data_IF_782694246560
#
_entry.id   IF_782694246560
#
_cell.length_a   1.000
_cell.length_b   1.000
_cell.length_c   1.000
_cell.angle_alpha   90.00
_cell.angle_beta   90.00
_cell.angle_gamma   90.00
#
_symmetry.space_group_name_H-M   'P 1'
#
loop_
_entity.id
_entity.type
_entity.pdbx_description
1 polymer ?
#
# COMPACT_ATOMS: atom_id res chain seq x y z
N UNK A 1 -5.44 -16.13 -17.80
CA UNK A 1 -6.90 -16.13 -17.48
C UNK A 1 -7.11 -16.19 -15.94
N UNK A 2 -7.53 -15.30 -15.15
CA UNK A 2 -7.78 -15.25 -13.98
C UNK A 2 -8.34 -16.67 -12.99
N UNK A 3 -9.72 -17.09 -14.10
CA UNK A 3 -10.40 -17.94 -13.51
C UNK A 3 -9.61 -19.02 -13.46
N UNK A 4 -8.56 -19.20 -14.37
CA UNK A 4 -7.65 -20.48 -14.15
C UNK A 4 -6.71 -20.64 -13.42
N UNK A 5 -6.13 -19.78 -12.62
CA UNK A 5 -5.08 -19.62 -11.19
C UNK A 5 -5.63 -20.23 -10.32
N UNK A 6 -7.18 -20.82 -9.86
CA UNK A 6 -7.83 -20.78 -8.80
C UNK A 6 -7.92 -22.00 -8.80
N UNK A 7 -7.73 -22.78 -8.33
CA UNK A 7 -7.98 -24.20 -7.89
C UNK A 7 -7.87 -24.25 -6.30
N UNK A 8 -9.14 -25.32 -5.97
CA UNK A 8 -8.52 -25.87 -4.91
C UNK A 8 -8.64 -24.98 -3.51
N UNK A 9 -9.70 -24.52 -3.15
CA UNK A 9 -9.58 -23.30 -1.51
C UNK A 9 -9.29 -22.23 -1.64
N UNK A 10 -8.96 -21.66 -3.19
CA UNK A 10 -8.33 -20.29 -3.49
C UNK A 10 -9.58 -19.71 -4.65
N UNK A 11 -10.48 -19.67 -4.21
CA UNK A 11 -11.51 -18.69 -5.26
C UNK A 11 -11.14 -17.64 -5.76
N UNK A 12 -10.61 -17.14 -6.83
CA UNK A 12 -10.53 -15.82 -7.88
C UNK A 12 -12.22 -15.64 -8.82
N UNK A 13 -12.82 -15.00 -7.55
CA UNK A 13 -13.93 -14.61 -8.71
C UNK A 13 -13.30 -13.47 -9.40
N UNK A 14 -13.68 -13.44 -10.60
CA UNK A 14 -13.91 -13.31 -12.12
C UNK A 14 -14.96 -11.75 -11.53
N UNK A 15 -14.22 -10.38 -11.24
CA UNK A 15 -14.92 -9.43 -11.54
C UNK A 15 -15.78 -9.46 -12.22
N UNK A 16 -17.00 -9.27 -12.78
CA UNK A 16 -18.05 -9.00 -13.93
C UNK A 16 -17.71 -8.09 -14.59
N UNK A 17 -17.62 -8.20 -15.57
CA UNK A 17 -17.55 -6.64 -16.63
C UNK A 17 -18.65 -5.74 -16.33
N UNK A 18 -19.35 -5.59 -15.71
CA UNK A 18 -20.35 -4.86 -15.65
C UNK A 18 -19.99 -4.25 -13.82
N UNK A 19 -19.21 -4.73 -13.16
CA UNK A 19 -18.66 -4.47 -11.84
C UNK A 19 -17.30 -3.62 -11.74
N UNK A 20 -16.30 -3.97 -12.58
CA UNK A 20 -15.55 -2.77 -13.35
C UNK A 20 -15.78 -1.85 -13.54
N UNK A 21 -16.98 -1.24 -14.34
CA UNK A 21 -17.61 -0.28 -14.88
C UNK A 21 -18.06 0.83 -13.82
N UNK A 22 -18.42 0.24 -12.85
CA UNK A 22 -19.06 1.10 -11.61
C UNK A 22 -17.53 1.75 -11.31
N UNK A 23 -16.63 1.78 -11.17
CA UNK A 23 -15.30 2.48 -11.19
C UNK A 23 -15.25 3.67 -12.38
N UNK A 24 -15.66 3.54 -13.53
CA UNK A 24 -15.33 4.51 -14.73
C UNK A 24 -17.15 5.26 -14.28
N UNK A 25 -18.02 4.99 -13.80
CA UNK A 25 -18.98 5.61 -13.72
C UNK A 25 -18.83 7.12 -13.02
N UNK A 26 -19.70 8.33 -13.12
CA UNK A 26 -19.44 9.47 -12.31
C UNK A 26 -20.01 9.06 -11.03
N UNK A 27 -19.32 9.47 -9.79
CA UNK A 27 -20.03 8.84 -8.74
C UNK A 27 -20.28 9.84 -8.13
N UNK A 28 -21.76 9.87 -7.37
CA UNK A 28 -22.71 10.88 -6.51
C UNK A 28 -21.35 11.16 -5.53
N UNK A 29 -20.95 10.32 -4.97
CA UNK A 29 -20.40 10.49 -3.57
C UNK A 29 -18.20 10.43 -4.08
N UNK A 30 -18.02 11.34 -3.74
CA UNK A 30 -16.73 11.42 -3.44
C UNK A 30 -16.08 11.04 -2.81
N UNK A 31 -15.47 9.28 -2.76
CA UNK A 31 -14.85 8.50 -1.54
C UNK A 31 -13.49 8.52 -1.42
N UNK A 32 -12.93 9.23 -0.37
CA UNK A 32 -11.33 8.88 0.17
C UNK A 32 -10.94 8.04 0.15
N UNK A 33 -11.65 6.27 0.23
CA UNK A 33 -11.15 5.33 0.32
C UNK A 33 -10.51 4.69 -0.58
N UNK A 34 -12.12 5.18 -2.19
CA UNK A 34 -11.87 4.32 -3.50
C UNK A 34 -12.49 4.96 -4.47
N UNK A 35 -11.74 5.03 -5.72
CA UNK A 35 -12.97 5.21 -6.82
C UNK A 35 -11.73 5.70 -7.67
N UNK A 36 -10.67 6.11 -7.32
CA UNK A 36 -9.34 6.31 -8.32
C UNK A 36 -8.94 5.24 -9.20
N UNK A 37 -8.51 5.27 -10.64
CA UNK A 37 -8.20 4.82 -11.32
C UNK A 37 -6.68 4.91 -11.80
N UNK A 38 -5.53 4.39 -11.89
CA UNK A 38 -4.27 4.54 -12.09
C UNK A 38 -3.30 3.58 -12.52
N UNK A 39 -2.50 3.84 -13.19
CA UNK A 39 -1.18 3.07 -13.92
C UNK A 39 -0.10 2.91 -12.95
N UNK A 40 0.61 1.88 -12.86
CA UNK A 40 1.67 1.77 -12.44
C UNK A 40 2.86 3.30 -12.37
N UNK A 41 2.90 3.78 -13.51
CA UNK A 41 3.41 4.72 -13.73
C UNK A 41 3.09 5.91 -13.06
N UNK A 42 1.71 6.22 -13.19
CA UNK A 42 1.35 7.34 -12.40
C UNK A 42 1.56 6.96 -10.93
N UNK A 43 1.23 6.19 -10.39
CA UNK A 43 1.19 5.62 -8.92
C UNK A 43 2.64 5.78 -8.45
N UNK A 44 4.04 5.57 -9.44
CA UNK A 44 4.91 5.91 -9.34
C UNK A 44 5.47 6.92 -9.19
N UNK A 45 4.79 8.20 -9.92
CA UNK A 45 5.16 9.62 -9.77
C UNK A 45 4.96 10.08 -8.39
N UNK A 46 3.71 9.49 -7.91
CA UNK A 46 3.05 9.62 -6.57
C UNK A 46 4.07 9.38 -5.41
N UNK A 47 4.20 8.26 -5.85
CA UNK A 47 5.40 7.70 -4.62
C UNK A 47 6.55 8.44 -5.05
N UNK A 48 7.19 8.89 -6.04
CA UNK A 48 8.45 9.90 -5.95
C UNK A 48 8.40 11.16 -5.43
N UNK A 49 7.04 11.99 -5.40
CA UNK A 49 7.13 13.01 -4.73
C UNK A 49 6.68 12.99 -3.54
N UNK A 50 6.52 11.78 -2.95
CA UNK A 50 6.42 11.82 -1.70
C UNK A 50 8.17 11.07 -1.16
N UNK A 51 8.50 10.61 -2.03
CA UNK A 51 10.23 10.49 -1.22
C UNK A 51 11.28 11.26 -1.25
N UNK A 52 10.36 12.33 -2.40
CA UNK A 52 11.22 13.43 -2.61
C UNK A 52 10.50 14.49 -1.42
N UNK A 53 10.44 14.47 -0.07
CA UNK A 53 9.54 15.45 0.49
C UNK A 53 8.56 16.13 0.03
N UNK A 54 7.71 15.64 -1.05
CA UNK A 54 6.53 16.28 -1.56
C UNK A 54 7.10 17.84 -2.90
N UNK A 55 8.19 16.92 -3.18
CA UNK A 55 8.65 17.70 -4.62
C UNK A 55 8.39 16.62 -6.07
N UNK A 56 8.11 17.10 -6.67
CA UNK A 56 8.03 16.82 -8.83
C UNK A 56 8.28 17.11 -9.55
N UNK A 57 9.57 16.95 -10.71
CA UNK A 57 9.65 17.40 -11.29
C UNK A 57 9.98 19.46 -11.24
N UNK A 58 10.44 19.23 -10.28
CA UNK A 58 10.98 20.93 -10.04
C UNK A 58 9.83 21.73 -8.94
N UNK A 59 8.63 21.37 -9.16
CA UNK A 59 7.52 21.81 -8.76
C UNK A 59 7.51 20.81 -6.74
N UNK A 60 6.93 21.97 -6.00
CA UNK A 60 6.33 21.60 -4.75
C UNK A 60 5.16 21.06 -4.68
N UNK A 61 4.32 20.12 -4.39
CA UNK A 61 3.30 19.91 -4.32
C UNK A 61 2.68 20.04 -2.70
N UNK A 62 3.87 19.41 -1.71
CA UNK A 62 3.27 19.64 -0.29
C UNK A 62 4.87 20.11 0.27
N UNK A 63 4.36 20.46 1.95
CA UNK A 63 5.78 21.23 2.30
C UNK A 63 6.28 19.83 2.82
N UNK A 64 7.88 19.90 2.86
CA UNK A 64 8.35 18.77 3.67
C UNK A 64 8.20 18.13 4.98
N UNK A 65 7.34 19.17 5.58
CA UNK A 65 7.00 18.89 7.20
C UNK A 65 5.03 18.27 7.03
N UNK A 66 5.16 18.69 6.03
CA UNK A 66 3.57 18.06 5.54
C UNK A 66 3.09 16.34 5.32
N UNK A 67 4.66 16.16 4.30
CA UNK A 67 4.68 14.97 3.96
C UNK A 67 4.92 14.05 5.69
N UNK A 68 6.81 14.96 6.49
CA UNK A 68 6.84 14.48 7.45
C UNK A 68 5.71 13.94 8.02
N UNK A 69 4.39 14.79 8.65
CA UNK A 69 3.45 14.77 9.52
C UNK A 69 2.66 13.26 8.77
N UNK A 70 2.08 13.24 7.39
CA UNK A 70 1.80 12.20 7.07
C UNK A 70 2.04 10.99 7.15
N UNK A 71 3.58 10.60 7.61
CA UNK A 71 3.71 9.50 7.22
C UNK A 71 4.52 9.29 9.24
N UNK A 72 4.09 10.18 10.01
CA UNK A 72 3.93 9.80 11.45
C UNK A 72 2.88 8.55 11.55
N UNK A 73 3.21 7.73 12.49
CA UNK A 73 1.98 7.55 13.79
C UNK A 73 1.07 8.49 14.18
N UNK A 74 -0.30 8.19 13.74
CA UNK A 74 -1.64 9.32 14.70
C UNK A 74 -2.04 8.66 15.30
N UNK A 75 -1.85 6.89 15.71
CA UNK A 75 -2.49 6.46 16.33
C UNK A 75 -2.33 6.03 17.90
N UNK A 76 -2.95 6.10 18.65
CA UNK A 76 -2.76 6.42 19.86
C UNK A 76 -2.41 4.70 20.44
N UNK A 77 -1.74 5.02 21.43
CA UNK A 77 -0.84 3.86 22.48
C UNK A 77 -2.13 2.97 22.75
N UNK A 78 -2.94 3.17 22.77
CA UNK A 78 -3.88 2.24 23.61
C UNK A 78 -4.74 2.05 22.63
N UNK A 79 -4.58 1.89 21.48
CA UNK A 79 -5.33 1.46 20.07
C UNK A 79 -4.59 0.69 19.35
N UNK A 80 -3.10 0.38 20.02
CA UNK A 80 -2.34 -0.70 19.62
C UNK A 80 -2.71 -1.93 20.87
N UNK A 81 -2.17 -2.99 19.49
CA UNK A 81 -2.24 -2.68 18.26
C UNK A 81 -3.11 -2.65 17.00
N UNK A 82 -3.21 -2.04 16.29
CA UNK A 82 -4.17 -1.95 15.09
C UNK A 82 -4.78 -3.35 14.43
N UNK A 83 -5.74 -3.24 14.41
CA UNK A 83 -7.11 -4.49 14.16
C UNK A 83 -7.81 -4.07 12.75
N UNK A 84 -7.21 -4.95 12.18
CA UNK A 84 -8.31 -4.33 10.55
C UNK A 84 -8.73 -6.05 9.98
N UNK A 85 -9.85 -6.09 9.56
CA UNK A 85 -10.87 -7.49 9.69
C UNK A 85 -10.24 -8.66 10.39
N UNK A 86 -10.55 -7.95 11.58
CA UNK A 86 -10.30 -9.24 13.03
C UNK A 86 -8.85 -9.44 12.93
N UNK A 87 -8.10 -8.79 12.25
CA UNK A 87 -6.35 -9.22 12.17
C UNK A 87 -5.96 -7.99 12.81
N UNK A 88 -5.19 -8.27 13.94
CA UNK A 88 -3.80 -7.87 14.68
C UNK A 88 -2.85 -7.54 13.66
N UNK A 89 -2.49 -6.31 13.56
CA UNK A 89 -1.16 -5.49 12.82
C UNK A 89 -0.09 -5.29 13.97
N UNK A 90 1.07 -5.84 13.77
CA UNK A 90 1.93 -5.80 14.94
C UNK A 90 2.88 -5.18 14.38
N UNK A 91 3.79 -4.06 14.80
CA UNK A 91 4.67 -3.46 14.65
C UNK A 91 4.37 -2.21 13.85
N UNK A 92 3.23 -2.12 13.09
CA UNK A 92 3.01 -0.76 12.32
C UNK A 92 1.47 0.28 12.93
N UNK A 93 1.61 1.20 12.72
CA UNK A 93 1.07 2.20 13.47
C UNK A 93 0.20 2.81 12.15
N UNK A 94 -0.23 3.80 11.86
CA UNK A 94 -1.24 4.36 10.81
C UNK A 94 -0.71 5.94 11.04
N UNK A 95 -0.51 6.53 9.64
CA UNK A 95 -0.21 8.14 9.22
C UNK A 95 -1.76 8.80 8.53
N UNK A 96 -1.91 10.06 7.51
CA UNK A 96 -2.62 9.97 7.21
C UNK A 96 -2.46 9.60 6.36
N UNK A 97 -3.33 8.53 5.83
CA UNK A 97 -3.51 7.36 4.38
C UNK A 97 -2.46 6.53 4.47
N UNK A 98 -1.29 6.28 5.37
CA UNK A 98 -0.46 5.52 5.19
C UNK A 98 -0.16 4.26 6.54
N UNK A 99 -0.51 3.37 5.93
CA UNK A 99 0.60 2.61 7.42
C UNK A 99 1.88 2.25 7.81
N UNK A 100 2.51 2.35 8.65
CA UNK A 100 4.01 2.99 8.81
C UNK A 100 4.26 2.17 9.90
N UNK A 101 5.69 1.83 9.40
CA UNK A 101 6.68 0.79 10.07
C UNK A 101 6.88 1.34 11.07
N UNK A 102 6.55 0.86 12.20
CA UNK A 102 6.90 1.46 13.95
C UNK A 102 8.36 0.22 14.20
N UNK A 103 8.38 -0.91 14.08
CA UNK A 103 8.91 -1.91 14.75
C UNK A 103 9.02 -3.17 14.00
N UNK A 104 10.57 -3.00 13.24
CA UNK A 104 10.48 -4.14 12.05
C UNK A 104 10.23 -5.92 12.34
N UNK A 105 10.88 -5.88 13.75
CA UNK A 105 10.83 -7.31 14.53
C UNK A 105 9.63 -7.78 14.92
N UNK A 106 8.43 -6.49 14.94
CA UNK A 106 7.03 -7.00 15.35
C UNK A 106 6.05 -6.97 14.45
N UNK A 107 6.62 -6.00 13.06
CA UNK A 107 5.68 -6.27 12.32
C UNK A 107 6.45 -8.25 11.32
N UNK A 108 7.17 -8.26 11.32
CA UNK A 108 8.04 -9.31 11.04
C UNK A 108 8.29 -9.30 9.07
N UNK A 109 8.15 -8.14 8.82
CA UNK A 109 8.37 -7.43 7.52
C UNK A 109 9.63 -6.85 7.46
N UNK A 110 10.24 -7.33 6.65
CA UNK A 110 11.39 -6.74 5.87
C UNK A 110 11.22 -5.45 5.76
N UNK A 111 12.68 -4.51 5.58
CA UNK A 111 12.31 -2.95 5.80
C UNK A 111 12.72 -2.21 6.68
N UNK A 112 12.76 -0.66 6.71
CA UNK A 112 13.82 0.29 7.77
C UNK A 112 12.06 0.67 8.65
N UNK A 113 12.46 1.12 9.69
CA UNK A 113 11.41 1.83 10.35
C UNK A 113 10.76 3.20 9.95
N UNK A 114 9.85 3.78 9.72
CA UNK A 114 9.53 4.90 8.84
C UNK A 114 9.14 4.52 7.46
N UNK A 115 9.48 2.93 7.16
CA UNK A 115 8.66 2.43 5.81
C UNK A 115 7.20 2.58 6.06
N UNK A 116 6.29 3.31 4.69
CA UNK A 116 5.11 3.97 4.83
C UNK A 116 4.75 2.96 3.71
N UNK A 117 2.82 2.69 3.65
CA UNK A 117 2.59 2.40 2.70
C UNK A 117 0.87 2.46 2.86
N UNK A 118 0.34 1.71 1.50
CA UNK A 118 -0.76 0.58 1.60
C UNK A 118 -1.43 0.30 0.79
N UNK A 119 -2.27 -0.73 0.94
CA UNK A 119 -2.08 -1.74 -0.11
C UNK A 119 -4.12 -1.78 -0.40
N UNK A 120 -4.76 -2.63 -0.82
CA UNK A 120 -5.95 -2.48 -1.63
C UNK A 120 -6.52 -4.07 -2.06
N UNK A 121 -8.08 -4.09 -1.63
CA UNK A 121 -8.46 -5.07 -1.86
C UNK A 121 -8.46 -5.92 -2.94
N UNK A 122 -8.02 -5.22 -4.04
CA UNK A 122 -7.52 -6.22 -4.99
C UNK A 122 -6.14 -6.57 -5.20
N UNK A 123 -5.72 -7.03 -3.92
CA UNK A 123 -3.68 -7.21 -3.93
C UNK A 123 -2.97 -6.11 -4.44
N UNK A 124 -3.20 -4.83 -4.84
CA UNK A 124 -2.86 -3.85 -5.19
C UNK A 124 -1.86 -3.29 -3.62
N UNK A 125 -0.69 -3.01 -4.36
CA UNK A 125 0.38 -3.08 -2.59
C UNK A 125 1.17 -1.70 -2.92
N UNK A 126 1.53 -0.50 -1.97
CA UNK A 126 2.85 -0.22 -2.44
C UNK A 126 3.51 0.11 -1.12
N UNK A 127 4.78 0.02 -1.24
CA UNK A 127 5.72 1.04 -0.64
C UNK A 127 6.70 1.90 -0.75
N UNK A 128 7.29 2.58 0.62
CA UNK A 128 7.73 4.05 0.11
C UNK A 128 9.45 3.32 1.71
N UNK A 129 10.25 3.03 1.20
CA UNK A 129 11.45 2.95 2.11
C UNK A 129 12.43 4.10 2.19
N UNK A 130 12.46 5.41 2.61
CA UNK A 130 13.38 6.70 2.51
C UNK A 130 14.80 6.14 2.84
N UNK A 131 14.66 5.16 4.05
CA UNK A 131 15.90 4.88 4.30
C UNK A 131 16.83 3.82 3.26
N UNK A 132 16.10 3.20 2.22
CA UNK A 132 16.94 2.40 1.27
C UNK A 132 16.80 2.86 0.10
N UNK A 133 16.09 4.11 0.04
CA UNK A 133 15.49 5.06 -1.22
C UNK A 133 14.79 3.68 -2.20
N UNK A 134 14.11 3.18 -1.74
CA UNK A 134 12.89 2.29 -2.68
C UNK A 134 11.53 2.42 -2.35
N UNK A 135 11.00 2.41 -3.40
CA UNK A 135 9.83 2.25 -3.68
C UNK A 135 9.72 1.08 -4.43
N UNK A 136 8.33 0.25 -4.03
CA UNK A 136 7.49 -1.11 -4.47
C UNK A 136 6.50 -0.64 -4.65
N UNK A 137 6.00 -1.13 -5.83
CA UNK A 137 4.42 -1.26 -6.22
C UNK A 137 3.82 -2.47 -6.85
N UNK A 138 3.13 -3.24 -6.69
CA UNK A 138 2.47 -4.15 -7.16
C UNK A 138 1.36 -3.93 -7.17
N UNK A 139 0.70 -4.35 -8.73
CA UNK A 139 -0.47 -3.97 -9.53
C UNK A 139 -0.97 -5.60 -9.59
N UNK A 140 -2.22 -5.72 -9.03
CA UNK A 140 -2.48 -6.95 -8.83
C UNK A 140 -4.04 -7.12 -9.09
N UNK A 141 -4.64 -8.19 -9.82
CA UNK A 141 -6.32 -8.31 -10.03
C UNK A 141 -6.60 -9.61 -9.40
N UNK A 142 -6.83 -9.52 -7.74
CA UNK A 142 -6.59 -10.73 -7.13
C UNK A 142 -7.61 -10.47 -5.91
N UNK A 143 -8.52 -10.70 -5.75
CA UNK A 143 -9.44 -10.91 -4.38
C UNK A 143 -9.40 -12.37 -3.53
N UNK A 144 -8.72 -12.15 -2.54
CA UNK A 144 -8.64 -14.17 -1.73
C UNK A 144 -7.94 -13.33 -0.89
N UNK A 145 -8.60 -13.71 0.39
CA UNK A 145 -7.66 -13.78 1.79
C UNK A 145 -6.43 -14.95 1.74
N UNK A 146 -5.13 -14.75 1.84
CA UNK A 146 -5.01 -13.81 2.63
C UNK A 146 -4.21 -12.82 1.67
N UNK A 147 -4.85 -11.43 1.20
CA UNK A 147 -4.01 -10.73 0.16
C UNK A 147 -3.08 -10.36 0.16
N UNK A 148 -2.33 -9.96 1.84
CA UNK A 148 -0.87 -9.68 1.90
C UNK A 148 0.03 -10.50 1.47
N UNK A 149 -0.37 -11.80 1.56
CA UNK A 149 0.76 -12.85 1.13
C UNK A 149 1.87 -12.33 -0.15
N UNK A 150 0.65 -12.30 -0.94
CA UNK A 150 1.52 -11.72 -2.68
C UNK A 150 2.24 -10.76 -2.41
N UNK A 151 1.96 -9.86 -1.80
CA UNK A 151 2.93 -8.65 -1.12
C UNK A 151 4.27 -8.72 -0.32
N UNK A 152 3.73 -9.01 0.48
CA UNK A 152 4.71 -10.27 1.25
C UNK A 152 6.13 -10.58 1.08
N UNK A 153 5.66 -11.86 0.09
CA UNK A 153 6.62 -12.48 -0.73
C UNK A 153 7.43 -11.72 -1.99
N UNK A 154 6.97 -10.41 -2.50
CA UNK A 154 7.47 -9.70 -3.58
C UNK A 154 8.23 -8.82 -2.75
N UNK A 155 7.68 -7.97 -1.16
CA UNK A 155 8.68 -6.96 -0.55
C UNK A 155 9.42 -8.07 0.00
N UNK A 156 9.78 -9.30 0.46
CA UNK A 156 10.85 -10.00 0.98
C UNK A 156 11.62 -10.41 -0.31
N UNK A 157 11.21 -11.10 -1.25
CA UNK A 157 12.45 -10.92 -2.39
C UNK A 157 13.01 -9.42 -2.79
N UNK A 158 12.54 -8.30 -2.86
CA UNK A 158 13.45 -7.15 -3.44
C UNK A 158 14.01 -6.80 -2.27
N UNK A 159 13.54 -6.84 -0.99
CA UNK A 159 14.63 -6.77 0.38
C UNK A 159 16.16 -7.52 0.23
N UNK A 160 15.69 -8.88 -0.02
CA UNK A 160 16.95 -10.29 0.03
C UNK A 160 17.82 -9.53 -1.44
N UNK A 161 17.08 -8.55 -2.51
CA UNK A 161 18.51 -8.66 -3.55
C UNK A 161 18.95 -6.90 -3.28
N UNK A 162 18.77 -6.34 -1.96
CA UNK A 162 19.44 -5.43 -1.73
C UNK A 162 20.92 -5.68 -0.90
N UNK A 163 22.06 -5.09 -1.59
CA UNK A 163 23.42 -5.46 -1.62
C UNK A 163 24.16 -4.41 -0.71
N UNK A 164 23.24 -3.28 -0.34
CA UNK A 164 24.16 -2.25 0.50
C UNK A 164 24.76 -2.59 2.00
#
# INVERSE_FOLDING_TARGET
>A
DLEQMWREGAVAQRLVSGETHRCLEPHQAFRGGHGLVSTSKDYLNFCRMLIQRGSWEGERLLAPKTVELMTMNHVRQEMMPLEIRGYEILGEGFGLGFGVNLNTAASLNLGSVGTFGWGGLASTGFIIDPLEELILIQMAQFIHPPEQLLFKYLRTAVYQSLTN
#
